data_IF_614867791077
#
_entry.id   IF_614867791077
#
_cell.length_a   1.000
_cell.length_b   1.000
_cell.length_c   1.000
_cell.angle_alpha   90.00
_cell.angle_beta   90.00
_cell.angle_gamma   90.00
#
_symmetry.space_group_name_H-M   'P 1'
#
loop_
_entity.id
_entity.type
_entity.pdbx_description
1 polymer ?
#
# COMPACT_ATOMS: atom_id res chain seq x y z
N UNK A 1 -55.85 -47.41 -45.66
CA UNK A 1 -54.74 -46.65 -45.13
C UNK A 1 -53.48 -46.76 -46.51
N UNK A 2 -53.68 -46.35 -47.13
CA UNK A 2 -52.54 -46.19 -48.25
C UNK A 2 -52.48 -44.37 -48.69
N UNK A 3 -51.47 -44.47 -50.04
CA UNK A 3 -51.21 -43.65 -50.71
C UNK A 3 -50.87 -41.86 -50.40
N UNK A 4 -49.67 -41.47 -49.59
CA UNK A 4 -48.80 -41.07 -50.47
C UNK A 4 -48.86 -39.67 -51.48
N UNK A 5 -48.19 -38.61 -51.24
CA UNK A 5 -47.66 -37.85 -52.16
C UNK A 5 -46.47 -36.56 -51.58
N UNK A 6 -45.48 -37.25 -52.49
CA UNK A 6 -44.02 -36.76 -52.50
C UNK A 6 -44.02 -35.47 -53.44
N UNK A 7 -43.66 -34.21 -53.06
CA UNK A 7 -43.46 -33.11 -53.34
C UNK A 7 -41.56 -33.32 -53.22
N UNK A 8 -41.34 -33.18 -54.98
CA UNK A 8 -40.28 -33.40 -55.88
C UNK A 8 -39.33 -31.61 -55.55
N UNK A 9 -38.57 -31.32 -54.44
CA UNK A 9 -37.97 -30.06 -55.21
C UNK A 9 -36.88 -29.97 -55.72
N UNK A 10 -36.74 -29.45 -56.43
CA UNK A 10 -35.50 -29.74 -57.74
C UNK A 10 -34.61 -28.95 -57.15
N UNK A 11 -33.59 -29.67 -56.39
CA UNK A 11 -32.22 -28.75 -56.04
C UNK A 11 -31.15 -28.41 -57.37
N UNK A 12 -31.58 -27.43 -57.63
CA UNK A 12 -30.45 -26.54 -58.86
C UNK A 12 -28.90 -26.26 -58.14
N UNK A 13 -28.54 -27.44 -59.02
CA UNK A 13 -27.06 -27.83 -58.68
C UNK A 13 -26.63 -26.28 -59.62
N UNK A 14 -26.02 -25.58 -58.57
CA UNK A 14 -25.10 -24.05 -58.78
C UNK A 14 -23.83 -24.76 -58.77
N UNK A 15 -23.55 -24.57 -60.42
CA UNK A 15 -22.37 -24.56 -60.36
C UNK A 15 -21.76 -23.37 -60.41
N UNK A 16 -20.68 -23.95 -59.07
CA UNK A 16 -19.40 -23.64 -58.76
C UNK A 16 -18.10 -22.62 -59.91
N UNK A 17 -18.27 -21.51 -60.16
CA UNK A 17 -17.38 -20.88 -60.97
C UNK A 17 -16.92 -20.71 -60.24
N UNK A 18 -15.46 -21.45 -60.52
CA UNK A 18 -14.11 -20.99 -60.24
C UNK A 18 -13.52 -19.48 -60.49
N UNK A 19 -13.12 -18.62 -59.81
CA UNK A 19 -13.03 -17.25 -59.91
C UNK A 19 -11.51 -17.78 -60.51
N UNK A 20 -11.75 -16.89 -61.52
CA UNK A 20 -10.51 -16.89 -62.65
C UNK A 20 -9.50 -15.76 -62.20
N UNK A 21 -8.35 -16.04 -61.90
CA UNK A 21 -7.18 -15.47 -61.03
C UNK A 21 -6.84 -14.47 -62.25
N UNK A 22 -7.14 -13.55 -61.98
CA UNK A 22 -6.64 -11.71 -63.02
C UNK A 22 -5.17 -11.97 -62.23
N UNK A 23 -4.64 -12.16 -63.31
CA UNK A 23 -2.91 -11.45 -62.93
C UNK A 23 -2.78 -10.24 -62.83
N UNK A 24 -2.47 -9.73 -61.47
CA UNK A 24 -2.18 -8.31 -61.13
C UNK A 24 -1.00 -7.94 -62.18
N UNK A 25 -1.14 -6.78 -62.96
CA UNK A 25 -0.26 -6.44 -64.07
C UNK A 25 1.21 -5.99 -62.71
N UNK A 26 2.05 -5.89 -63.25
CA UNK A 26 3.34 -5.53 -62.68
C UNK A 26 3.17 -3.59 -62.01
N UNK A 27 2.78 -3.02 -62.33
CA UNK A 27 2.49 -1.88 -61.84
C UNK A 27 1.36 -1.81 -60.20
N UNK A 28 0.24 -2.61 -60.42
CA UNK A 28 -0.50 -2.95 -59.64
C UNK A 28 0.12 -3.12 -58.93
N UNK A 29 0.89 -4.26 -58.98
CA UNK A 29 1.61 -5.23 -57.73
C UNK A 29 2.44 -4.10 -56.69
N UNK A 30 3.52 -3.30 -57.53
CA UNK A 30 4.32 -2.09 -57.10
C UNK A 30 3.23 -1.03 -55.93
N UNK A 31 1.75 -0.98 -56.29
CA UNK A 31 0.90 0.09 -55.94
C UNK A 31 0.10 -0.67 -54.46
N UNK A 32 0.37 -1.78 -54.81
CA UNK A 32 -0.58 -2.61 -53.45
C UNK A 32 0.78 -2.80 -52.36
N UNK A 33 1.85 -3.08 -53.06
CA UNK A 33 2.82 -3.36 -51.96
C UNK A 33 2.85 -2.41 -51.29
N UNK A 34 3.19 -0.63 -51.78
CA UNK A 34 2.91 0.11 -50.89
C UNK A 34 2.04 1.02 -49.76
N UNK A 35 0.84 0.32 -50.10
CA UNK A 35 -0.24 0.49 -49.69
C UNK A 35 -0.20 -0.43 -48.25
N UNK A 36 0.23 -1.66 -48.30
CA UNK A 36 0.39 -2.64 -47.20
C UNK A 36 1.62 -2.11 -46.63
N UNK A 37 2.80 -1.75 -46.96
CA UNK A 37 3.62 -0.78 -46.21
C UNK A 37 3.41 0.31 -45.48
N UNK A 38 2.45 1.01 -46.19
CA UNK A 38 2.03 1.98 -45.07
C UNK A 38 1.11 2.11 -44.02
N UNK A 39 0.27 0.69 -44.34
CA UNK A 39 -1.24 -0.11 -43.42
C UNK A 39 0.19 -0.64 -42.56
N UNK A 40 0.99 -1.29 -42.40
CA UNK A 40 2.22 -1.74 -41.39
C UNK A 40 2.74 -0.89 -40.77
N UNK A 41 2.95 0.56 -41.04
CA UNK A 41 3.66 1.77 -40.17
C UNK A 41 2.66 2.01 -39.66
N UNK A 42 1.04 2.63 -39.50
CA UNK A 42 0.19 2.92 -39.27
C UNK A 42 -0.23 2.20 -37.82
N UNK A 43 -0.40 0.48 -38.37
CA UNK A 43 -0.92 -0.22 -37.27
C UNK A 43 0.26 -0.34 -36.04
N UNK A 44 1.74 -0.22 -36.72
CA UNK A 44 3.05 -0.44 -35.44
C UNK A 44 2.85 1.20 -34.66
N UNK A 45 2.66 2.20 -35.26
CA UNK A 45 2.64 3.46 -34.31
C UNK A 45 1.32 3.61 -33.50
N UNK A 46 0.32 2.36 -33.95
CA UNK A 46 -0.96 2.94 -32.88
C UNK A 46 -0.69 1.68 -31.44
N UNK A 47 0.02 0.87 -32.05
CA UNK A 47 0.65 -0.37 -30.85
C UNK A 47 1.44 0.50 -30.39
N UNK A 48 2.55 1.36 -30.93
CA UNK A 48 3.58 1.30 -29.94
C UNK A 48 3.08 2.26 -29.03
N UNK A 49 1.88 3.39 -29.39
CA UNK A 49 1.70 4.80 -28.94
C UNK A 49 0.53 3.63 -27.32
N UNK A 50 -0.30 3.22 -27.60
CA UNK A 50 -1.11 2.23 -26.72
C UNK A 50 -0.19 1.48 -25.57
N UNK A 51 1.04 0.77 -26.07
CA UNK A 51 1.67 0.26 -24.85
C UNK A 51 2.53 1.52 -23.99
N UNK A 52 3.20 2.29 -24.93
CA UNK A 52 3.43 3.01 -23.98
C UNK A 52 2.71 4.25 -22.70
N UNK A 53 1.42 4.33 -22.98
CA UNK A 53 0.51 4.94 -22.66
C UNK A 53 0.37 4.47 -21.67
N UNK A 54 -0.47 2.88 -21.52
CA UNK A 54 -0.53 1.50 -20.52
C UNK A 54 0.46 1.82 -19.49
N UNK A 55 1.85 1.79 -19.88
CA UNK A 55 3.14 1.58 -19.21
C UNK A 55 3.25 2.98 -18.66
N UNK A 56 3.22 3.97 -18.79
CA UNK A 56 2.92 5.19 -18.45
C UNK A 56 2.10 5.75 -16.82
N UNK A 57 0.77 5.26 -17.44
CA UNK A 57 -0.24 5.02 -16.47
C UNK A 57 -0.47 4.53 -15.18
N UNK A 58 0.26 2.92 -15.40
CA UNK A 58 0.66 2.22 -14.58
C UNK A 58 1.70 2.90 -13.11
N UNK A 59 3.17 3.22 -13.92
CA UNK A 59 4.11 4.25 -13.40
C UNK A 59 3.76 5.24 -12.65
N UNK A 60 3.04 5.95 -13.36
CA UNK A 60 2.37 6.80 -12.44
C UNK A 60 1.11 7.07 -11.66
N UNK A 61 0.64 5.70 -11.12
CA UNK A 61 -0.50 5.45 -10.39
C UNK A 61 0.63 5.32 -9.26
N UNK A 62 1.38 4.23 -9.47
CA UNK A 62 2.31 3.76 -8.56
C UNK A 62 3.09 4.52 -7.88
N UNK A 63 3.35 5.71 -8.09
CA UNK A 63 3.99 6.90 -7.87
C UNK A 63 3.44 7.75 -7.23
N UNK A 64 2.03 8.18 -7.41
CA UNK A 64 0.92 8.65 -6.87
C UNK A 64 0.57 7.95 -5.82
N UNK A 65 0.36 6.68 -5.91
CA UNK A 65 -0.25 5.51 -4.80
C UNK A 65 1.28 5.86 -3.16
N UNK A 66 2.45 5.38 -3.54
CA UNK A 66 3.49 5.91 -3.06
C UNK A 66 3.43 7.37 -2.39
N UNK A 67 3.50 8.70 -3.02
CA UNK A 67 3.51 10.02 -2.65
C UNK A 67 2.18 10.16 -1.83
N UNK A 68 1.00 9.67 -2.17
CA UNK A 68 0.45 9.91 -1.10
C UNK A 68 -0.59 8.84 -0.07
N UNK A 69 0.43 7.59 0.04
CA UNK A 69 0.21 6.65 1.58
C UNK A 69 1.68 7.52 2.24
N UNK A 70 2.52 8.32 1.70
CA UNK A 70 3.65 9.03 2.61
C UNK A 70 3.28 10.15 3.07
N UNK A 71 1.73 10.63 2.38
CA UNK A 71 1.18 11.82 2.72
C UNK A 71 -0.11 11.84 3.93
N UNK A 72 -0.59 10.45 4.90
CA UNK A 72 -1.76 10.25 5.10
C UNK A 72 -1.91 11.22 6.43
N UNK A 73 -2.78 12.31 6.27
CA UNK A 73 -2.86 13.43 7.29
C UNK A 73 -3.21 12.75 8.82
N UNK A 74 -3.42 11.25 9.11
CA UNK A 74 -3.35 10.45 10.12
C UNK A 74 -2.32 10.18 10.88
N UNK A 75 -0.99 10.27 10.02
CA UNK A 75 0.07 10.44 10.32
C UNK A 75 0.92 11.64 10.53
N UNK A 76 0.55 13.05 10.44
CA UNK A 76 0.75 14.09 10.81
C UNK A 76 -0.05 14.58 11.83
N UNK A 77 -1.09 13.72 12.09
CA UNK A 77 -2.05 14.19 13.57
C UNK A 77 -1.82 13.22 14.52
N UNK A 78 -1.31 11.81 14.15
CA UNK A 78 -0.74 11.21 14.85
C UNK A 78 0.07 10.97 15.68
N UNK A 79 1.69 12.00 15.20
CA UNK A 79 2.52 12.50 15.54
C UNK A 79 2.00 14.17 16.36
N UNK A 80 1.37 14.70 15.66
CA UNK A 80 0.88 16.05 16.49
C UNK A 80 -0.04 15.86 17.78
N UNK A 81 -0.32 15.01 18.27
CA UNK A 81 -1.57 14.62 18.98
C UNK A 81 -0.75 14.30 20.37
N UNK A 82 0.34 13.43 20.50
CA UNK A 82 0.61 13.70 21.76
C UNK A 82 2.15 13.23 21.91
N UNK A 83 2.54 14.91 22.34
CA UNK A 83 4.34 14.24 22.25
C UNK A 83 4.84 13.55 23.38
N UNK A 84 3.68 12.88 24.89
CA UNK A 84 4.02 11.97 25.03
C UNK A 84 4.32 10.85 25.10
N UNK A 85 5.33 10.00 25.00
CA UNK A 85 4.83 8.69 24.75
C UNK A 85 4.30 7.83 25.99
N UNK A 86 3.74 6.96 26.28
CA UNK A 86 3.00 6.15 27.62
C UNK A 86 3.71 4.80 27.62
N UNK A 87 4.65 4.79 28.64
CA UNK A 87 4.73 3.09 28.91
C UNK A 87 3.90 2.69 30.02
N UNK A 88 3.76 1.29 29.88
CA UNK A 88 3.06 0.75 31.07
C UNK A 88 3.49 -0.47 31.55
N UNK A 89 4.17 -0.66 32.72
CA UNK A 89 5.06 -1.93 33.01
C UNK A 89 5.38 -2.04 34.74
N UNK A 90 6.01 -3.36 35.18
CA UNK A 90 6.13 -2.70 36.18
C UNK A 90 7.48 -2.36 36.61
N UNK A 91 7.88 -1.64 37.61
CA UNK A 91 9.31 -1.50 38.26
C UNK A 91 10.00 -2.29 38.86
N UNK A 92 11.39 -2.72 38.22
CA UNK A 92 12.50 -3.16 38.18
C UNK A 92 13.21 -2.73 39.36
N UNK A 93 13.89 -1.58 39.50
CA UNK A 93 14.87 -1.15 39.71
C UNK A 93 15.19 0.46 39.93
N UNK A 94 15.10 1.14 40.95
CA UNK A 94 15.44 2.61 41.02
C UNK A 94 16.74 2.70 41.43
N UNK A 95 17.45 3.50 40.81
CA UNK A 95 18.93 3.94 41.47
C UNK A 95 18.58 4.94 40.99
N UNK A 96 19.29 6.12 41.80
CA UNK A 96 19.15 7.67 42.04
C UNK A 96 18.11 7.56 40.92
N UNK A 97 18.65 8.30 40.05
CA UNK A 97 17.69 9.22 38.96
C UNK A 97 17.40 8.62 37.83
N UNK A 98 17.90 7.25 37.75
CA UNK A 98 17.16 6.06 36.73
C UNK A 98 16.04 5.25 37.37
N UNK A 99 15.01 5.07 36.73
CA UNK A 99 14.22 3.85 36.77
C UNK A 99 14.14 2.90 35.92
N UNK A 100 14.14 1.33 36.10
CA UNK A 100 14.24 0.58 35.09
C UNK A 100 12.84 -0.06 35.31
N UNK A 101 12.13 -0.08 34.42
CA UNK A 101 10.80 -1.07 34.44
C UNK A 101 10.86 -2.08 33.25
N UNK A 102 9.92 -3.43 33.29
CA UNK A 102 9.71 -4.16 32.85
C UNK A 102 8.10 -3.95 32.12
N UNK A 103 8.22 -3.55 30.72
CA UNK A 103 6.82 -3.14 29.98
C UNK A 103 5.83 -4.28 29.80
N UNK A 104 4.87 -4.02 29.62
CA UNK A 104 3.62 -4.82 29.75
C UNK A 104 4.12 -5.97 28.27
N UNK A 105 4.50 -5.38 27.46
CA UNK A 105 5.42 -6.05 26.53
C UNK A 105 7.00 -7.27 26.56
N UNK A 106 6.95 -7.11 28.19
CA UNK A 106 8.43 -7.47 28.27
C UNK A 106 9.50 -7.11 28.00
N UNK A 107 9.39 -5.85 27.88
CA UNK A 107 10.53 -4.95 27.56
C UNK A 107 11.50 -4.68 28.76
N UNK A 108 12.75 -4.66 28.71
CA UNK A 108 13.52 -3.70 30.29
C UNK A 108 13.19 -2.52 29.19
N UNK A 109 13.38 -1.40 29.86
CA UNK A 109 13.59 0.05 30.10
C UNK A 109 13.74 0.83 30.62
N UNK A 110 15.06 1.29 31.02
CA UNK A 110 15.75 2.73 31.44
C UNK A 110 15.45 3.47 31.05
N UNK A 111 14.82 4.65 31.91
CA UNK A 111 13.97 5.74 31.78
C UNK A 111 15.21 6.82 32.87
N UNK A 112 15.04 8.04 32.51
CA UNK A 112 15.31 9.35 33.75
C UNK A 112 14.31 9.62 34.40
N UNK A 113 14.64 9.66 35.59
CA UNK A 113 13.58 10.36 36.71
C UNK A 113 14.18 11.81 37.42
N UNK A 114 13.25 12.79 36.83
CA UNK A 114 14.40 14.27 37.84
C UNK A 114 13.22 14.30 38.34
N UNK A 115 13.27 15.95 39.68
CA UNK A 115 12.42 16.43 40.81
C UNK A 115 11.71 16.82 39.90
N UNK A 116 11.35 17.26 38.65
CA UNK A 116 10.22 17.31 37.78
C UNK A 116 9.30 16.21 37.35
N UNK A 117 9.67 15.20 37.78
CA UNK A 117 8.74 13.89 37.72
C UNK A 117 7.97 14.09 38.52
N UNK A 118 6.28 13.98 37.73
CA UNK A 118 5.41 14.18 39.28
C UNK A 118 4.77 12.63 39.30
N UNK A 119 5.54 12.26 40.05
CA UNK A 119 4.72 10.76 40.90
C UNK A 119 3.40 10.96 41.92
N UNK A 120 2.26 10.22 41.04
CA UNK A 120 0.91 9.87 41.74
C UNK A 120 0.45 8.81 42.15
N UNK A 121 -0.54 8.33 43.02
CA UNK A 121 -0.89 7.56 43.52
C UNK A 121 -2.18 8.04 43.58
N UNK A 122 -3.85 7.38 42.71
CA UNK A 122 -4.79 8.23 42.59
C UNK A 122 -4.52 9.46 42.65
N UNK A 123 -5.18 10.32 43.74
CA UNK A 123 -5.14 11.71 44.15
C UNK A 123 -3.84 11.76 45.11
N UNK A 124 -2.76 11.14 45.60
CA UNK A 124 -1.78 11.62 46.26
C UNK A 124 -0.55 11.70 45.54
N UNK A 125 -0.03 12.78 45.44
CA UNK A 125 1.70 12.77 45.40
C UNK A 125 2.29 12.14 46.20
N UNK A 126 3.42 11.71 45.56
CA UNK A 126 4.35 10.33 46.24
C UNK A 126 5.49 10.87 45.94
N UNK A 127 6.62 10.73 46.95
CA UNK A 127 7.92 10.63 46.89
C UNK A 127 8.54 9.79 45.59
N UNK A 128 9.88 9.76 45.07
CA UNK A 128 10.38 8.71 44.04
C UNK A 128 10.83 7.49 44.63
N UNK A 129 11.34 7.88 46.22
CA UNK A 129 11.34 6.49 46.82
C UNK A 129 9.79 5.75 47.11
N UNK A 130 8.90 6.04 46.76
CA UNK A 130 7.71 5.32 46.87
C UNK A 130 7.66 3.92 45.88
N UNK A 131 8.63 4.42 44.30
CA UNK A 131 8.50 3.44 43.44
C UNK A 131 9.51 2.02 43.91
N UNK A 132 8.25 1.01 44.48
CA UNK A 132 8.99 -0.11 44.79
C UNK A 132 9.27 -0.77 43.73
N UNK A 133 10.16 -1.74 44.00
CA UNK A 133 10.16 -3.16 42.94
C UNK A 133 9.05 -3.81 42.52
N UNK A 134 8.13 -3.96 41.42
CA UNK A 134 6.73 -4.80 41.46
C UNK A 134 5.57 -3.54 41.04
N UNK A 135 5.92 -2.61 41.44
CA UNK A 135 4.75 -1.53 41.57
C UNK A 135 4.20 -1.24 39.75
N UNK A 136 3.36 -1.98 39.72
CA UNK A 136 2.36 -0.90 38.73
C UNK A 136 2.60 0.08 38.29
N UNK A 137 3.00 0.96 36.96
CA UNK A 137 3.34 2.14 36.80
C UNK A 137 2.70 2.37 35.31
N UNK A 138 1.95 3.59 35.06
CA UNK A 138 1.89 4.16 34.13
C UNK A 138 2.84 5.26 33.71
N UNK A 139 4.00 5.64 33.12
CA UNK A 139 4.60 6.57 33.18
C UNK A 139 4.50 7.47 31.48
N UNK A 140 4.09 8.15 31.83
CA UNK A 140 4.30 9.56 30.43
C UNK A 140 5.81 9.72 30.36
N UNK A 141 6.30 10.08 29.48
CA UNK A 141 7.51 10.38 29.01
C UNK A 141 7.54 10.79 27.57
N UNK A 142 8.93 11.86 27.58
CA UNK A 142 9.80 12.50 26.72
C UNK A 142 10.79 12.00 26.13
N UNK A 143 11.48 12.67 24.83
CA UNK A 143 12.73 12.15 24.48
C UNK A 143 12.38 10.96 23.31
N UNK A 144 13.16 10.18 23.02
CA UNK A 144 13.72 8.99 22.39
C UNK A 144 14.51 8.56 22.23
N UNK A 145 14.72 7.12 22.35
CA UNK A 145 15.59 6.13 22.64
C UNK A 145 16.02 5.99 23.70
N UNK A 146 17.68 6.84 24.42
CA UNK A 146 18.47 6.41 25.29
C UNK A 146 18.08 8.28 26.36
N UNK A 147 17.20 8.96 25.87
CA UNK A 147 17.20 10.25 26.44
C UNK A 147 15.71 10.04 27.25
N UNK A 148 15.30 9.11 27.16
CA UNK A 148 13.62 9.17 27.53
C UNK A 148 13.50 9.89 28.96
N UNK A 149 12.71 10.34 29.26
CA UNK A 149 12.78 11.07 30.49
C UNK A 149 11.07 11.14 31.26
N UNK A 150 10.85 10.82 32.32
CA UNK A 150 9.69 10.96 32.94
C UNK A 150 9.10 12.02 33.10
N UNK A 151 8.16 12.46 32.46
CA UNK A 151 7.21 13.56 33.45
C UNK A 151 6.34 13.37 34.30
N UNK A 152 5.62 12.45 34.14
CA UNK A 152 4.58 11.71 35.01
C UNK A 152 4.80 10.35 35.30
N UNK A 153 4.57 9.72 36.55
CA UNK A 153 4.45 8.53 36.73
C UNK A 153 3.01 8.64 37.74
N UNK A 154 2.33 7.41 37.48
CA UNK A 154 0.55 7.08 38.33
C UNK A 154 1.18 5.47 38.57
N UNK A 155 1.46 5.53 39.44
CA UNK A 155 1.38 4.45 40.73
C UNK A 155 -0.17 3.70 40.42
N UNK A 156 -0.36 1.99 40.26
CA UNK A 156 -1.60 1.55 40.14
C UNK A 156 -1.57 0.76 41.15
#
# INVERSE_FOLDING_TARGET
>A
MDISSGSNEKVKESKSASPSKKKLTPKQRKIIFSIIVVLLLVFAGIGIYKYAYDKGYDKGMEAGKKASASKSPTDLFSNLQNPFKTLTGSVEKLEGEKLTITTSKGEVKTLKITDKTKITKKTETLNKDSLTKGAKVTIFTTGEGDSLSATRIVVR
#
